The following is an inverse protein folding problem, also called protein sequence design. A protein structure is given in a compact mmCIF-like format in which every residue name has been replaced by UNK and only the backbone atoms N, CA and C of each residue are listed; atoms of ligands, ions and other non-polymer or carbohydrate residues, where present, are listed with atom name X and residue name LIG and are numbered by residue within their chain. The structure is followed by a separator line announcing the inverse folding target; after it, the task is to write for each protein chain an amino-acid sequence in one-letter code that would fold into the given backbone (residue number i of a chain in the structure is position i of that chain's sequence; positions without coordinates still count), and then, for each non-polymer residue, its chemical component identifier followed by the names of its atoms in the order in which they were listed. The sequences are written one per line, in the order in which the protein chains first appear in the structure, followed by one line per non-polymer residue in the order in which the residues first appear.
data_IF_372475541357
#
_entry.id   IF_372475541357
#
_cell.length_a   1.000
_cell.length_b   1.000
_cell.length_c   1.000
_cell.angle_alpha   90.00
_cell.angle_beta   90.00
_cell.angle_gamma   90.00
#
_symmetry.space_group_name_H-M   'P 1'
#
loop_
_entity.id
_entity.type
_entity.pdbx_description
1 polymer ?
#
# COMPACT_ATOMS: atom_id res chain seq x y z
N UNK A 1 16.39 19.16 3.94
CA UNK A 1 15.16 19.29 4.55
C UNK A 1 15.15 17.37 5.30
N UNK A 2 16.14 16.82 5.03
CA UNK A 2 15.83 15.46 5.28
C UNK A 2 17.57 15.63 6.96
N UNK A 3 18.01 16.04 6.14
CA UNK A 3 19.61 15.95 7.01
C UNK A 3 19.40 17.13 8.61
N UNK A 4 18.27 17.74 8.18
CA UNK A 4 17.60 19.04 9.14
C UNK A 4 16.60 18.23 10.25
N UNK A 5 15.72 17.06 9.69
CA UNK A 5 15.21 16.52 10.33
C UNK A 5 16.31 15.46 11.37
N UNK A 6 17.00 14.58 10.84
CA UNK A 6 17.77 13.88 11.67
C UNK A 6 18.71 14.39 12.46
N UNK A 7 19.39 15.62 12.27
CA UNK A 7 19.97 16.44 13.23
C UNK A 7 19.14 17.14 14.47
N UNK A 8 18.00 17.63 14.53
CA UNK A 8 17.27 18.43 15.13
C UNK A 8 16.34 17.30 16.00
N UNK A 9 16.32 15.96 16.02
CA UNK A 9 15.73 14.98 16.58
C UNK A 9 16.60 15.10 18.05
N UNK A 10 15.71 14.50 19.22
CA UNK A 10 14.22 14.55 18.99
C UNK A 10 13.07 15.96 19.59
N UNK A 11 11.90 15.35 18.90
CA UNK A 11 10.91 16.48 18.47
C UNK A 11 9.82 16.26 19.60
N UNK A 12 9.52 17.44 20.19
CA UNK A 12 8.24 16.89 21.39
C UNK A 12 6.83 16.69 20.81
N UNK A 13 6.47 17.92 19.83
CA UNK A 13 5.23 17.94 19.21
C UNK A 13 5.43 18.30 17.65
N UNK A 14 4.47 18.40 16.99
CA UNK A 14 4.11 18.75 15.77
C UNK A 14 4.49 20.34 15.55
N UNK A 15 4.25 21.19 16.77
CA UNK A 15 5.23 22.86 16.07
C UNK A 15 6.10 22.49 16.80
N UNK A 16 6.74 21.73 17.65
CA UNK A 16 8.54 21.71 17.63
C UNK A 16 9.23 21.21 16.31
N UNK A 17 7.87 20.14 15.72
CA UNK A 17 8.60 19.72 14.63
C UNK A 17 8.87 20.48 13.49
N UNK A 18 7.79 21.73 13.10
CA UNK A 18 7.74 22.21 12.21
C UNK A 18 8.90 23.45 12.60
N UNK A 19 8.75 23.98 13.59
CA UNK A 19 9.91 25.58 13.68
C UNK A 19 10.95 24.71 13.83
N UNK A 20 11.89 23.91 14.16
CA UNK A 20 13.32 23.06 14.09
C UNK A 20 13.43 22.85 13.00
N UNK A 21 13.01 22.13 12.34
CA UNK A 21 13.25 21.19 11.14
C UNK A 21 12.83 21.62 9.75
N UNK A 22 11.88 22.99 10.11
CA UNK A 22 11.58 23.59 8.88
C UNK A 22 11.02 23.25 7.93
N UNK A 23 10.37 22.17 7.96
CA UNK A 23 9.74 21.39 6.45
C UNK A 23 8.65 21.79 5.74
N UNK A 24 8.60 21.42 4.33
CA UNK A 24 7.94 22.34 3.37
C UNK A 24 6.52 21.45 3.61
N UNK A 25 5.55 22.56 3.15
CA UNK A 25 3.83 21.91 3.48
C UNK A 25 3.52 20.61 2.77
N UNK A 26 4.32 20.47 1.59
CA UNK A 26 3.91 19.28 1.04
C UNK A 26 4.63 18.54 1.82
N UNK A 27 5.87 18.59 2.36
CA UNK A 27 6.51 17.37 3.22
C UNK A 27 5.77 17.00 4.61
N UNK A 28 4.89 18.10 4.69
CA UNK A 28 4.15 17.48 5.82
C UNK A 28 3.22 16.51 6.02
N UNK A 29 2.17 17.48 4.70
CA UNK A 29 0.69 17.05 4.58
C UNK A 29 1.19 15.39 3.89
N UNK A 30 2.20 15.20 3.44
CA UNK A 30 2.92 13.79 2.83
C UNK A 30 3.14 13.00 4.34
N UNK A 31 4.31 13.22 5.28
CA UNK A 31 4.60 12.51 6.81
C UNK A 31 2.94 12.34 7.27
N UNK A 32 1.73 13.32 7.44
CA UNK A 32 0.93 13.09 8.01
C UNK A 32 -0.40 12.12 7.32
N UNK A 33 -0.39 12.20 5.74
CA UNK A 33 -0.80 11.43 5.27
C UNK A 33 -0.60 9.33 5.56
N UNK A 34 0.60 9.34 5.33
CA UNK A 34 1.05 8.13 5.71
C UNK A 34 1.25 8.06 7.17
N UNK A 35 0.94 8.69 8.08
CA UNK A 35 1.17 8.27 9.53
C UNK A 35 2.27 8.64 10.39
N UNK A 36 2.77 9.07 9.63
CA UNK A 36 4.54 9.88 10.43
C UNK A 36 4.81 10.25 11.08
N UNK A 37 3.90 11.30 11.04
CA UNK A 37 3.64 12.29 12.59
C UNK A 37 2.49 11.96 13.95
N UNK A 38 2.05 10.88 13.35
CA UNK A 38 0.74 10.41 14.06
C UNK A 38 1.25 10.68 16.17
N UNK A 39 2.99 9.65 16.08
CA UNK A 39 3.07 10.10 17.79
C UNK A 39 3.25 11.76 17.88
N UNK A 40 3.52 12.11 16.83
CA UNK A 40 3.49 14.15 17.61
C UNK A 40 2.18 14.81 17.35
N UNK A 41 1.79 14.72 16.90
CA UNK A 41 0.38 14.56 16.74
C UNK A 41 -1.11 14.30 17.63
N UNK A 42 -0.28 13.18 18.75
CA UNK A 42 -0.98 12.85 19.44
C UNK A 42 -2.41 12.19 19.01
N UNK A 43 -2.16 11.53 18.03
CA UNK A 43 -2.77 10.70 17.20
C UNK A 43 -3.00 8.90 17.80
N UNK A 44 -3.76 8.82 18.51
CA UNK A 44 -3.82 7.27 19.03
C UNK A 44 -5.12 6.70 18.90
N UNK A 45 -4.75 5.24 17.73
CA UNK A 45 -5.91 4.45 17.41
C UNK A 45 -6.85 4.30 18.22
N UNK A 46 -6.08 4.32 19.91
CA UNK A 46 -7.26 3.82 20.49
C UNK A 46 -8.37 4.86 21.14
N UNK A 47 -7.37 5.84 21.29
CA UNK A 47 -8.67 7.04 21.87
C UNK A 47 -9.26 8.06 21.26
N UNK A 48 -9.15 7.74 19.91
CA UNK A 48 -9.52 8.78 18.65
C UNK A 48 -9.33 10.39 18.90
N UNK A 49 -9.11 10.87 19.86
CA UNK A 49 -9.46 12.43 19.92
C UNK A 49 -8.68 13.72 18.76
N UNK A 50 -7.88 12.55 18.36
CA UNK A 50 -7.34 13.59 16.77
C UNK A 50 -7.01 12.49 15.81
N UNK A 51 -7.45 12.83 14.65
CA UNK A 51 -7.27 11.98 13.92
C UNK A 51 -6.44 12.80 12.76
N UNK A 52 -5.85 12.01 11.54
CA UNK A 52 -5.03 12.21 10.26
C UNK A 52 -5.70 13.84 9.80
N UNK A 53 -6.91 14.02 9.53
CA UNK A 53 -8.01 14.85 8.64
C UNK A 53 -7.81 16.09 9.78
N UNK A 54 -7.81 16.46 11.15
CA UNK A 54 -7.67 17.37 11.71
C UNK A 54 -6.19 17.87 11.76
N UNK A 55 -4.89 16.87 11.76
CA UNK A 55 -3.49 17.26 11.79
C UNK A 55 -3.34 18.00 9.97
N UNK A 56 -4.01 17.64 9.22
CA UNK A 56 -3.96 17.84 7.71
C UNK A 56 -4.68 19.80 7.86
N UNK A 57 -5.53 19.95 8.75
CA UNK A 57 -6.06 21.13 8.75
C UNK A 57 -5.18 22.10 9.28
N UNK A 58 -4.61 21.12 10.45
CA UNK A 58 -3.87 22.41 11.20
C UNK A 58 -2.37 22.58 10.28
N UNK A 59 -1.38 21.76 9.90
CA UNK A 59 -0.75 21.81 9.08
C UNK A 59 -0.98 23.25 8.10
N UNK A 60 -2.16 23.27 7.09
CA UNK A 60 -2.69 24.22 6.42
C UNK A 60 -2.51 25.26 7.19
N UNK A 61 -3.01 25.64 8.77
CA UNK A 61 -3.22 26.74 9.05
C UNK A 61 -1.66 27.16 9.62
N UNK A 62 -0.58 26.18 9.71
CA UNK A 62 0.60 26.39 10.20
C UNK A 62 1.26 26.79 9.03
N UNK A 63 1.01 26.93 7.87
CA UNK A 63 1.75 27.11 6.86
C UNK A 63 0.79 27.97 5.54
N UNK A 64 0.10 28.88 6.03
CA UNK A 64 -0.60 29.25 5.74
C UNK A 64 -0.06 30.74 5.38
N UNK A 65 0.40 31.76 4.57
CA UNK A 65 0.95 32.76 3.93
C UNK A 65 0.20 34.40 5.14
N UNK A 66 -0.85 33.65 6.00
CA UNK A 66 -1.00 35.22 6.96
C UNK A 66 -0.25 34.11 8.81
N UNK A 67 0.49 33.16 8.41
CA UNK A 67 1.00 33.01 9.38
C UNK A 67 1.86 34.15 9.83
N UNK A 68 2.59 34.98 11.27
CA UNK A 68 3.26 36.10 11.07
C UNK A 68 4.69 35.55 11.33
N UNK A 69 5.15 36.20 10.73
CA UNK A 69 6.67 36.06 10.20
C UNK A 69 7.09 36.62 11.00
N UNK A 70 7.81 35.32 11.70
CA UNK A 70 8.38 35.85 13.55
C UNK A 70 10.07 36.60 13.01
N UNK A 71 9.70 37.62 13.38
CA UNK A 71 10.71 38.74 13.68
C UNK A 71 11.57 38.09 14.82
N UNK A 72 13.38 37.82 14.84
CA UNK A 72 13.72 37.36 15.55
C UNK A 72 13.79 38.24 17.15
N UNK A 73 13.37 39.07 16.91
CA UNK A 73 13.25 40.51 18.21
C UNK A 73 11.66 40.43 18.56
N UNK A 74 10.62 39.60 18.26
CA UNK A 74 9.17 40.05 18.79
C UNK A 74 9.08 38.58 19.75
N UNK A 75 8.90 38.79 20.91
CA UNK A 75 8.08 37.69 21.90
C UNK A 75 7.20 37.24 21.59
N UNK A 76 7.41 35.90 21.75
CA UNK A 76 6.60 34.46 21.09
C UNK A 76 5.12 34.76 20.57
N UNK A 77 5.01 35.07 19.78
CA UNK A 77 2.93 35.23 18.99
C UNK A 77 3.14 33.32 19.58
N UNK A 78 1.83 33.67 20.55
CA UNK A 78 1.18 32.33 21.16
C UNK A 78 0.55 31.61 20.49
N UNK A 79 0.99 30.58 19.91
CA UNK A 79 0.96 29.61 18.85
C UNK A 79 -0.14 28.26 19.83
N UNK A 80 0.03 28.97 21.13
CA UNK A 80 -1.69 28.21 22.12
C UNK A 80 -3.22 28.40 21.07
N UNK A 81 -3.13 29.33 20.60
CA UNK A 81 -4.44 29.09 19.32
C UNK A 81 -4.64 28.13 18.28
N UNK A 82 -2.78 27.20 18.32
CA UNK A 82 -2.89 26.18 17.40
C UNK A 82 -3.63 24.98 17.85
N UNK A 83 -3.41 24.83 19.29
CA UNK A 83 -4.58 23.77 20.06
C UNK A 83 -5.63 23.70 20.08
N UNK A 84 -6.12 24.93 19.24
CA UNK A 84 -7.76 24.87 19.59
C UNK A 84 -8.45 24.71 18.67
N UNK A 85 -7.97 24.27 16.82
CA UNK A 85 -8.47 24.01 16.15
C UNK A 85 -9.16 22.62 16.21
N UNK A 86 -10.31 22.80 15.13
CA UNK A 86 -11.60 22.04 15.54
C UNK A 86 -11.01 20.25 15.33
N UNK A 87 -11.52 19.47 16.46
CA UNK A 87 -11.10 18.26 16.99
C UNK A 87 -12.38 17.51 16.26
N UNK A 88 -11.86 16.69 15.97
CA UNK A 88 -13.49 15.23 15.35
C UNK A 88 -13.81 15.20 13.88
N UNK A 89 -12.70 15.62 13.28
CA UNK A 89 -13.38 15.35 11.66
C UNK A 89 -13.21 14.24 11.71
N UNK A 90 -13.71 13.07 10.73
CA UNK A 90 -14.19 11.75 10.22
C UNK A 90 -12.25 11.70 10.03
N UNK A 91 -11.68 10.21 10.71
CA UNK A 91 -10.50 9.66 10.41
C UNK A 91 -10.50 9.23 8.93
N UNK A 92 -9.61 9.11 8.62
CA UNK A 92 -9.31 8.76 6.57
C UNK A 92 -9.45 6.86 6.88
N UNK A 93 -10.67 6.61 5.74
CA UNK A 93 -10.56 4.97 5.79
C UNK A 93 -9.44 4.32 5.79
N UNK A 94 -9.06 2.92 5.99
CA UNK A 94 -8.46 2.11 6.27
C UNK A 94 -7.63 2.22 4.19
N UNK A 95 -8.94 2.07 3.18
CA UNK A 95 -8.53 2.59 2.05
C UNK A 95 -7.72 3.88 1.34
N UNK A 96 -7.77 5.45 1.85
CA UNK A 96 -7.82 5.97 1.78
C UNK A 96 -6.18 6.04 2.79
N UNK A 97 -5.41 5.51 3.57
CA UNK A 97 -4.92 5.24 4.39
C UNK A 97 -3.28 4.45 3.59
N UNK A 98 -3.95 3.21 3.04
CA UNK A 98 -3.71 2.49 2.13
C UNK A 98 -2.94 3.27 0.70
N UNK A 99 -3.91 3.52 0.19
CA UNK A 99 -3.46 4.70 -1.29
C UNK A 99 -2.76 5.59 -0.76
N UNK A 100 -2.57 6.89 0.32
CA UNK A 100 -1.61 7.53 0.42
C UNK A 100 -0.50 6.69 0.73
N UNK A 101 0.20 5.90 1.79
CA UNK A 101 0.97 4.72 1.60
C UNK A 101 1.46 4.50 0.93
N UNK A 102 0.70 3.53 -0.10
CA UNK A 102 1.30 3.42 -1.51
C UNK A 102 1.49 4.10 -2.49
N UNK A 103 1.23 5.46 -2.60
CA UNK A 103 1.64 6.81 -3.44
C UNK A 103 2.80 7.35 -2.64
N UNK A 104 2.92 7.67 -2.02
CA UNK A 104 4.25 8.28 -1.01
C UNK A 104 5.59 7.87 -0.54
N UNK A 105 5.09 6.13 0.03
CA UNK A 105 6.13 5.12 0.17
C UNK A 105 6.72 3.92 -0.56
N UNK A 106 5.72 4.28 -1.87
CA UNK A 106 5.53 2.90 -2.53
C UNK A 106 5.26 1.32 -1.84
N UNK A 107 5.07 1.56 -0.71
CA UNK A 107 4.72 0.06 0.21
C UNK A 107 3.36 0.12 1.21
N UNK A 108 2.80 -0.75 1.55
CA UNK A 108 1.51 -1.05 2.06
C UNK A 108 2.07 -1.45 3.39
N UNK A 109 1.67 -0.41 4.77
CA UNK A 109 2.51 -0.53 5.52
C UNK A 109 1.04 -1.26 6.82
N UNK A 110 -0.50 -0.28 6.70
CA UNK A 110 -1.53 -0.77 7.54
C UNK A 110 -1.85 -1.66 7.70
N UNK A 111 -2.29 -2.31 5.98
CA UNK A 111 -2.58 -3.46 5.25
C UNK A 111 -2.48 -3.75 4.24
N UNK A 112 -2.54 -4.74 4.00
CA UNK A 112 -2.27 -5.54 2.41
C UNK A 112 -2.73 -4.85 1.25
N UNK A 113 -2.58 -4.79 0.49
CA UNK A 113 -3.10 -4.43 -0.71
C UNK A 113 -4.40 -5.34 -1.33
N UNK A 114 -4.06 -6.73 -0.96
CA UNK A 114 -5.46 -7.78 -1.30
C UNK A 114 -6.25 -7.75 -0.27
N UNK A 115 -6.23 -7.38 0.80
CA UNK A 115 -7.01 -7.15 1.43
C UNK A 115 -8.48 -6.61 1.47
N UNK A 116 -8.68 -6.23 0.39
CA UNK A 116 -9.88 -5.39 -0.39
C UNK A 116 -10.85 -6.28 -0.89
N UNK A 117 -10.02 -7.52 -1.75
CA UNK A 117 -10.88 -8.06 -2.40
C UNK A 117 -11.11 -9.29 -1.51
N UNK A 118 -10.89 -9.56 -0.36
CA UNK A 118 -10.55 -10.60 0.39
C UNK A 118 -12.39 -11.83 0.43
N UNK A 119 -13.08 -10.99 0.45
CA UNK A 119 -14.53 -11.39 0.45
C UNK A 119 -14.90 -11.91 -1.00
N UNK A 120 -14.52 -11.43 -1.56
CA UNK A 120 -14.40 -12.09 -3.17
C UNK A 120 -13.77 -13.21 -3.67
N UNK A 121 -12.78 -12.93 -3.23
CA UNK A 121 -11.01 -14.04 -3.04
C UNK A 121 -12.10 -15.12 -2.42
N UNK A 122 -12.20 -15.24 -1.19
CA UNK A 122 -13.03 -16.33 -0.99
C UNK A 122 -14.36 -16.80 -1.21
N UNK A 123 -15.08 -16.34 -1.96
CA UNK A 123 -16.06 -16.48 -2.79
C UNK A 123 -15.95 -17.56 -3.78
N UNK A 124 -14.61 -16.87 -4.50
CA UNK A 124 -13.94 -17.39 -5.79
C UNK A 124 -13.35 -19.09 -5.61
N UNK A 125 -12.96 -19.54 -4.39
CA UNK A 125 -12.04 -20.05 -3.38
C UNK A 125 -10.55 -20.18 -3.88
N UNK A 126 -10.18 -18.87 -3.72
CA UNK A 126 -8.74 -18.67 -4.14
C UNK A 126 -7.55 -19.12 -2.85
N UNK A 127 -6.85 -19.91 -3.47
CA UNK A 127 -5.90 -20.65 -2.53
C UNK A 127 -5.00 -19.35 -1.63
N UNK A 128 -4.59 -19.21 -0.95
CA UNK A 128 -3.53 -18.56 0.20
C UNK A 128 -1.99 -19.23 -0.63
N UNK A 129 -1.13 -18.51 -0.44
CA UNK A 129 0.16 -18.91 -0.75
C UNK A 129 0.73 -19.99 0.46
N UNK A 130 0.29 -19.50 1.70
CA UNK A 130 0.72 -20.10 2.99
C UNK A 130 -0.22 -21.72 2.72
N UNK A 131 -0.85 -21.51 1.85
CA UNK A 131 -1.59 -23.29 1.99
C UNK A 131 -0.97 -24.19 0.67
N UNK A 132 -0.55 -23.29 -0.44
CA UNK A 132 -0.18 -24.28 -1.65
C UNK A 132 0.87 -25.32 -1.21
N UNK A 133 1.61 -25.14 -0.18
CA UNK A 133 2.29 -26.47 -0.28
C UNK A 133 1.68 -27.21 0.48
N UNK A 134 0.35 -27.52 0.75
CA UNK A 134 -0.85 -28.65 1.54
C UNK A 134 -1.56 -29.10 0.22
N UNK A 135 -1.26 -28.38 -0.81
CA UNK A 135 -2.19 -28.93 -2.05
C UNK A 135 -1.13 -30.31 -3.17
N UNK A 136 -2.06 -30.73 -3.60
CA UNK A 136 -1.49 -32.01 -4.31
C UNK A 136 -1.06 -31.70 -5.78
N UNK A 137 0.19 -32.12 -6.42
CA UNK A 137 0.54 -31.78 -7.55
C UNK A 137 -0.62 -31.74 -9.10
N UNK A 138 -0.70 -31.30 -10.02
CA UNK A 138 -2.01 -31.36 -10.81
C UNK A 138 -3.33 -31.17 -10.29
N UNK A 139 -3.33 -29.96 -8.92
CA UNK A 139 -4.51 -29.23 -8.68
C UNK A 139 -4.75 -28.29 -9.66
N UNK A 140 -5.84 -28.39 -10.21
CA UNK A 140 -6.36 -26.56 -10.61
C UNK A 140 -6.73 -25.47 -9.53
N UNK A 141 -5.82 -24.50 -9.12
CA UNK A 141 -6.26 -23.43 -8.43
C UNK A 141 -6.05 -22.27 -9.06
N UNK A 142 -6.79 -21.15 -7.79
CA UNK A 142 -6.61 -20.07 -8.25
C UNK A 142 -6.06 -19.30 -7.20
N UNK A 143 -5.07 -18.13 -7.85
CA UNK A 143 -4.27 -18.00 -6.64
C UNK A 143 -4.50 -15.94 -7.20
N UNK A 144 -4.32 -15.39 -6.11
CA UNK A 144 -4.26 -13.75 -6.52
C UNK A 144 -3.39 -13.05 -5.55
N UNK A 145 -2.91 -12.08 -6.00
CA UNK A 145 -1.66 -11.43 -5.07
C UNK A 145 -1.63 -9.75 -5.83
N UNK A 146 -0.53 -9.33 -5.34
CA UNK A 146 0.10 -8.10 -5.86
C UNK A 146 1.68 -8.47 -6.45
N UNK A 147 1.67 -8.53 -7.56
CA UNK A 147 2.95 -8.51 -8.60
C UNK A 147 3.85 -8.02 -8.00
N UNK A 148 4.59 -8.99 -7.46
CA UNK A 148 6.02 -8.21 -6.82
C UNK A 148 7.64 -8.51 -7.60
N UNK A 149 6.98 -9.63 -8.86
CA UNK A 149 8.02 -9.71 -9.26
C UNK A 149 7.68 -10.41 -11.02
N UNK A 150 8.33 -9.59 -11.57
CA UNK A 150 8.33 -10.58 -13.54
C UNK A 150 9.35 -11.09 -13.93
N UNK A 151 9.81 -12.22 -15.04
CA UNK A 151 10.85 -12.15 -14.98
C UNK A 151 10.88 -13.35 -15.90
N UNK A 152 12.24 -12.80 -17.37
CA UNK A 152 11.60 -13.43 -18.64
C UNK A 152 12.83 -13.71 -18.95
N UNK A 153 13.32 -14.88 -18.56
CA UNK A 153 14.56 -15.09 -18.71
C UNK A 153 14.61 -16.19 -20.06
N UNK A 154 16.05 -15.96 -20.76
CA UNK A 154 16.48 -16.35 -22.12
C UNK A 154 16.43 -17.75 -22.00
N UNK A 155 15.61 -18.86 -22.90
CA UNK A 155 15.62 -19.93 -23.03
C UNK A 155 16.37 -20.31 -24.01
N UNK A 156 16.85 -21.52 -24.07
CA UNK A 156 17.63 -22.08 -25.10
C UNK A 156 16.86 -22.50 -26.10
N UNK A 157 15.77 -22.58 -26.64
CA UNK A 157 14.74 -22.66 -26.94
C UNK A 157 14.35 -21.78 -27.89
N UNK A 158 14.69 -20.71 -27.40
CA UNK A 158 14.07 -19.59 -28.13
C UNK A 158 12.47 -19.19 -27.62
N UNK A 159 11.93 -20.16 -27.52
CA UNK A 159 10.56 -19.70 -26.80
C UNK A 159 11.09 -18.74 -25.40
N UNK A 160 10.14 -17.86 -25.52
CA UNK A 160 9.86 -16.98 -23.83
C UNK A 160 8.78 -17.53 -22.98
N UNK A 161 9.45 -18.00 -21.58
CA UNK A 161 8.81 -17.99 -20.41
C UNK A 161 8.40 -16.83 -19.43
N UNK A 162 7.62 -16.28 -18.86
CA UNK A 162 6.77 -15.20 -18.10
C UNK A 162 7.27 -16.50 -16.87
N UNK A 163 8.14 -15.70 -15.76
CA UNK A 163 7.84 -16.30 -14.27
C UNK A 163 7.06 -14.69 -13.63
N UNK A 164 5.90 -14.64 -12.81
CA UNK A 164 5.32 -13.94 -11.57
C UNK A 164 5.89 -14.65 -10.61
N UNK A 165 5.77 -13.54 -10.00
CA UNK A 165 5.81 -13.86 -8.18
C UNK A 165 4.94 -12.66 -7.67
N UNK A 166 3.78 -13.36 -7.13
CA UNK A 166 2.58 -12.43 -6.61
C UNK A 166 3.03 -12.66 -4.51
N UNK A 167 2.66 -11.64 -4.17
CA UNK A 167 2.33 -11.52 -3.19
C UNK A 167 0.94 -11.25 -2.12
N UNK A 168 0.45 -12.24 -1.40
CA UNK A 168 -1.08 -12.13 -0.87
C UNK A 168 -1.24 -11.79 0.46
N UNK A 169 -0.22 -10.96 1.03
CA UNK A 169 0.53 -10.91 2.40
C UNK A 169 0.59 -12.31 3.43
N UNK A 170 0.35 -12.89 2.72
CA UNK A 170 0.49 -14.69 3.72
C UNK A 170 1.57 -15.66 2.85
N UNK A 171 2.24 -15.02 1.88
CA UNK A 171 3.31 -15.44 1.55
C UNK A 171 3.25 -15.40 0.17
N UNK A 172 4.18 -15.56 -0.52
CA UNK A 172 5.32 -15.79 -1.85
C UNK A 172 4.16 -16.57 -2.73
N UNK A 173 3.55 -16.63 -3.98
CA UNK A 173 3.32 -17.54 -4.77
C UNK A 173 3.90 -17.65 -6.39
N UNK A 174 4.59 -18.67 -6.96
CA UNK A 174 5.36 -18.32 -8.11
C UNK A 174 4.59 -19.11 -9.51
N UNK A 175 3.87 -17.93 -10.10
CA UNK A 175 3.07 -18.49 -11.74
C UNK A 175 4.40 -18.34 -12.77
N UNK A 176 4.08 -19.38 -13.59
CA UNK A 176 4.54 -20.12 -14.53
C UNK A 176 4.06 -19.37 -16.20
N UNK A 177 4.39 -18.87 -17.04
CA UNK A 177 3.47 -18.26 -18.37
C UNK A 177 4.08 -19.00 -19.54
N UNK A 178 3.85 -19.72 -20.05
CA UNK A 178 4.27 -21.05 -20.87
C UNK A 178 3.72 -20.25 -22.44
N UNK A 179 4.01 -20.14 -23.41
CA UNK A 179 3.94 -19.79 -25.03
C UNK A 179 2.62 -19.32 -25.10
N UNK A 180 1.07 -19.99 -24.96
CA UNK A 180 -0.08 -20.15 -24.79
C UNK A 180 -0.40 -19.51 -24.01
N UNK A 181 -0.52 -19.31 -22.74
CA UNK A 181 -0.68 -18.79 -21.35
C UNK A 181 -0.42 -17.18 -21.68
N UNK A 182 0.77 -17.07 -22.15
CA UNK A 182 1.43 -15.60 -22.57
C UNK A 182 0.95 -14.82 -23.47
N UNK A 183 0.34 -15.67 -24.77
CA UNK A 183 -0.53 -14.95 -25.68
C UNK A 183 -1.77 -14.76 -25.21
N UNK A 184 -2.56 -15.36 -24.53
CA UNK A 184 -3.91 -14.66 -23.84
C UNK A 184 -3.51 -13.53 -23.47
N UNK A 185 -2.73 -13.52 -22.67
CA UNK A 185 -2.64 -12.79 -21.13
C UNK A 185 -1.53 -11.41 -20.95
N UNK A 186 -0.91 -11.70 -22.15
CA UNK A 186 0.40 -10.84 -22.19
C UNK A 186 0.38 -9.68 -21.65
N UNK A 187 -1.09 -8.87 -22.19
CA UNK A 187 -0.81 -7.12 -21.96
C UNK A 187 -1.30 -6.60 -20.10
N UNK A 188 -1.82 -8.22 -19.93
CA UNK A 188 -2.13 -7.80 -18.09
C UNK A 188 -1.00 -8.24 -17.24
N UNK A 189 -0.18 -9.24 -17.92
CA UNK A 189 1.07 -10.03 -17.05
C UNK A 189 2.33 -8.71 -16.70
N UNK A 190 2.60 -7.62 -17.95
CA UNK A 190 2.96 -6.54 -17.41
C UNK A 190 2.55 -5.25 -17.28
N UNK A 191 1.31 -4.70 -17.41
CA UNK A 191 0.37 -3.37 -16.81
C UNK A 191 0.10 -4.09 -15.27
N UNK A 192 -0.82 -5.05 -15.16
CA UNK A 192 -1.15 -4.47 -13.89
C UNK A 192 -0.44 -4.98 -13.11
N UNK A 193 -0.74 -4.57 -11.46
CA UNK A 193 -0.20 -4.70 -10.41
C UNK A 193 -1.11 -5.94 -9.51
N UNK A 194 -2.12 -5.83 -9.63
CA UNK A 194 -3.18 -7.16 -8.71
C UNK A 194 -3.47 -7.85 -9.87
N UNK A 195 -3.54 -9.17 -9.82
CA UNK A 195 -3.61 -10.21 -10.30
C UNK A 195 -4.34 -11.29 -9.64
N UNK A 196 -5.38 -11.63 -10.68
CA UNK A 196 -5.61 -13.23 -10.29
C UNK A 196 -5.18 -14.78 -11.32
N UNK A 197 -4.65 -15.65 -11.00
CA UNK A 197 -4.82 -16.52 -12.29
C UNK A 197 -4.89 -17.78 -11.47
N UNK A 198 -5.20 -18.30 -12.73
CA UNK A 198 -5.84 -19.89 -12.60
C UNK A 198 -4.69 -20.79 -13.50
N UNK A 199 -4.39 -21.63 -12.75
CA UNK A 199 -3.20 -22.99 -13.45
C UNK A 199 -3.60 -24.11 -12.78
N UNK A 200 -2.30 -24.94 -12.79
CA UNK A 200 -1.86 -26.25 -12.13
C UNK A 200 -1.06 -26.37 -11.71
N UNK A 201 -1.08 -26.77 -9.72
CA UNK A 201 -0.19 -26.64 -9.51
C UNK A 201 1.01 -27.75 -9.82
N UNK A 202 2.34 -26.99 -9.79
CA UNK A 202 3.22 -28.26 -10.09
C UNK A 202 4.34 -28.45 -8.63
N UNK A 203 4.65 -29.27 -8.35
CA UNK A 203 6.17 -29.80 -7.25
C UNK A 203 7.16 -29.52 -7.76
N UNK A 204 7.53 -29.16 -7.48
CA UNK A 204 9.45 -29.10 -7.64
C UNK A 204 10.23 -29.28 -6.27
N UNK A 205 9.74 -31.17 -5.81
CA UNK A 205 10.65 -31.31 -4.74
C UNK A 205 9.90 -30.95 -3.03
N UNK A 206 10.09 -30.90 -2.02
CA UNK A 206 9.43 -30.93 -0.94
C UNK A 206 8.73 -29.89 -0.30
N UNK A 207 9.90 -28.72 -0.94
CA UNK A 207 9.48 -27.36 -0.69
C UNK A 207 9.14 -26.54 -1.67
N UNK A 208 9.30 -26.61 -3.11
CA UNK A 208 9.15 -25.80 -3.97
C UNK A 208 8.09 -26.06 -4.52
N UNK A 209 6.55 -25.28 -4.97
CA UNK A 209 5.63 -25.44 -5.30
C UNK A 209 5.77 -23.89 -6.41
N UNK A 210 5.16 -24.46 -7.58
CA UNK A 210 5.06 -23.03 -8.47
C UNK A 210 3.82 -23.43 -9.28
N UNK A 211 2.66 -22.78 -9.96
CA UNK A 211 1.63 -22.70 -10.79
C UNK A 211 1.92 -23.10 -12.41
N UNK A 212 1.64 -23.68 -12.84
CA UNK A 212 1.61 -23.89 -14.28
C UNK A 212 0.34 -22.81 -15.23
N UNK A 213 0.67 -21.43 -15.05
CA UNK A 213 -0.24 -20.72 -15.83
C UNK A 213 -1.13 -20.85 -16.58
N UNK A 214 -2.17 -20.95 -16.67
CA UNK A 214 -3.38 -21.14 -17.88
C UNK A 214 -3.75 -19.65 -18.22
N UNK A 215 -4.86 -18.94 -17.28
CA UNK A 215 -4.98 -17.73 -17.29
C UNK A 215 -4.87 -16.43 -16.37
N UNK A 216 -4.96 -15.22 -16.32
CA UNK A 216 -4.78 -14.11 -15.75
C UNK A 216 -5.57 -13.08 -16.19
N UNK A 217 -6.22 -12.46 -14.85
CA UNK A 217 -6.83 -11.70 -14.73
C UNK A 217 -6.70 -10.28 -13.87
N UNK A 218 -7.25 -9.13 -14.39
CA UNK A 218 -6.97 -7.64 -13.49
C UNK A 218 -7.90 -7.70 -12.79
N UNK A 219 -7.58 -8.03 -11.27
CA UNK A 219 -8.11 -8.40 -10.02
C UNK A 219 -9.10 -7.12 -9.83
N UNK A 220 -8.79 -6.52 -10.12
CA UNK A 220 -9.48 -4.58 -10.03
C UNK A 220 -10.77 -4.32 -10.85
N UNK A 221 -10.92 -4.96 -11.93
CA UNK A 221 -11.80 -5.28 -12.79
C UNK A 221 -12.84 -6.23 -12.34
N UNK A 222 -12.00 -7.53 -12.06
CA UNK A 222 -13.39 -8.10 -10.95
C UNK A 222 -13.83 -7.85 -10.33
N UNK A 223 -13.28 -6.87 -9.19
CA UNK A 223 -13.66 -6.44 -8.25
C UNK A 223 -14.91 -5.50 -8.50
N UNK A 224 -14.78 -4.42 -9.86
CA UNK A 224 -15.53 -3.90 -9.91
C UNK A 224 -16.85 -4.55 -10.35
N UNK A 225 -17.18 -5.55 -11.92
CA UNK A 225 -17.98 -6.53 -11.66
C UNK A 225 -18.47 -7.44 -10.47
N UNK A 226 -18.19 -7.80 -9.58
CA UNK A 226 -18.71 -8.22 -9.04
C UNK A 226 -19.44 -7.24 -7.85
N UNK A 227 -18.94 -5.91 -7.54
CA UNK A 227 -19.70 -4.74 -6.42
C UNK A 227 -20.95 -4.92 -7.39
N UNK A 228 -20.84 -4.58 -8.63
CA UNK A 228 -22.09 -4.10 -9.35
C UNK A 228 -23.27 -5.34 -9.63
N UNK A 229 -22.52 -6.61 -9.58
CA UNK A 229 -23.66 -7.83 -9.16
C UNK A 229 -23.82 -8.14 -7.78
N UNK A 230 -23.59 -7.34 -6.84
CA UNK A 230 -24.15 -7.75 -5.67
C UNK A 230 -24.97 -6.39 -5.00
N UNK A 231 -24.76 -5.25 -5.77
CA UNK A 231 -25.81 -4.55 -5.72
C UNK A 231 -27.12 -4.35 -6.16
#
# INVERSE_FOLDING_TARGET
EIERIICEQPFRDITDFYLRARPSRRSLERLALVGALDSLAGIDAEQAIHTRADLLIRIRAMTSRAAPKIDKNQLSFDLSNLDQLPTGNPEMTKQQALDSEIRFTGMDITSHQIEKFQQMLDHMGVIKASELLGVRSNTEVLIAGVRVATQTPPMRSGKRVVFISLDDGTGLSDATFFDEAQRRCSSLLFQNKLLLISGKVRRTGVRGVSIMAENAWDLRQLWQQWEQAAS
#
